data_IF_013092972001
#
_entry.id   IF_013092972001
#
_cell.length_a   1.000
_cell.length_b   1.000
_cell.length_c   1.000
_cell.angle_alpha   90.00
_cell.angle_beta   90.00
_cell.angle_gamma   90.00
#
_symmetry.space_group_name_H-M   'P 1'
#
loop_
_entity.id
_entity.type
_entity.pdbx_description
1 polymer ?
#
# COMPACT_ATOMS: atom_id res chain seq x y z
N UNK A 1 -8.01 23.99 -13.99
CA UNK A 1 -7.53 23.53 -15.29
C UNK A 1 -8.34 22.54 -15.47
N UNK A 2 -8.63 22.44 -17.32
CA UNK A 2 -9.31 21.09 -17.72
C UNK A 2 -8.96 19.45 -17.47
N UNK A 3 -9.34 18.83 -16.76
CA UNK A 3 -8.80 17.19 -17.21
C UNK A 3 -7.65 16.61 -18.08
N UNK A 4 -8.10 16.99 -19.41
CA UNK A 4 -7.74 16.86 -20.73
C UNK A 4 -6.42 17.96 -20.73
N UNK A 5 -6.54 19.10 -20.00
CA UNK A 5 -5.17 19.79 -20.30
C UNK A 5 -4.06 19.39 -19.06
N UNK A 6 -4.28 18.89 -17.89
CA UNK A 6 -4.38 18.02 -17.28
C UNK A 6 -2.84 16.41 -17.70
N UNK A 7 -3.97 15.97 -18.12
CA UNK A 7 -3.48 14.80 -18.66
C UNK A 7 -2.25 15.11 -19.88
N UNK A 8 -2.32 15.60 -20.72
CA UNK A 8 -1.02 16.46 -21.69
C UNK A 8 -0.07 16.59 -20.67
N UNK A 9 -0.24 17.57 -19.35
CA UNK A 9 0.97 18.40 -18.81
C UNK A 9 1.53 17.04 -18.24
N UNK A 10 0.78 16.10 -17.23
CA UNK A 10 1.73 15.28 -16.68
C UNK A 10 1.62 13.99 -17.56
N UNK A 11 1.76 13.59 -18.68
CA UNK A 11 1.84 12.73 -19.50
C UNK A 11 1.31 11.04 -19.04
N UNK A 12 -0.36 11.97 -18.47
CA UNK A 12 -1.20 10.93 -17.87
C UNK A 12 -2.43 10.22 -19.25
N UNK A 13 -2.93 9.05 -19.12
CA UNK A 13 -4.36 8.92 -19.63
C UNK A 13 -5.41 9.49 -19.01
N UNK A 14 -6.12 10.24 -20.04
CA UNK A 14 -7.46 10.92 -19.25
C UNK A 14 -8.19 10.32 -18.09
N UNK A 15 -8.29 8.98 -18.69
CA UNK A 15 -8.76 7.60 -17.74
C UNK A 15 -8.54 8.13 -16.48
N UNK A 16 -7.27 8.03 -16.23
CA UNK A 16 -6.45 7.25 -15.36
C UNK A 16 -7.10 9.28 -14.18
N UNK A 17 -7.14 9.87 -14.76
CA UNK A 17 -6.73 11.07 -14.19
C UNK A 17 -8.66 11.41 -14.25
N UNK A 18 -9.25 11.15 -14.83
CA UNK A 18 -11.03 10.99 -14.99
C UNK A 18 -11.35 9.77 -13.67
N UNK A 19 -10.75 9.17 -13.05
CA UNK A 19 -10.98 8.40 -12.51
C UNK A 19 -10.67 9.02 -10.82
N UNK A 20 -9.22 9.32 -11.09
CA UNK A 20 -9.30 10.10 -9.54
C UNK A 20 -9.70 11.12 -9.32
N UNK A 21 -10.26 11.86 -10.08
CA UNK A 21 -10.77 12.96 -9.95
C UNK A 21 -12.69 12.87 -9.91
N UNK A 22 -12.85 11.80 -10.11
CA UNK A 22 -14.56 10.85 -9.40
C UNK A 22 -13.73 10.13 -8.46
N UNK A 23 -13.40 9.88 -7.77
CA UNK A 23 -13.01 9.16 -6.46
C UNK A 23 -12.98 8.24 -6.65
N UNK A 24 -12.86 7.41 -7.80
CA UNK A 24 -12.66 5.54 -8.14
C UNK A 24 -11.36 5.69 -7.76
N UNK A 25 -10.38 6.35 -7.50
CA UNK A 25 -8.77 5.92 -7.31
C UNK A 25 -8.28 6.94 -5.90
N UNK A 26 -8.55 6.17 -4.28
CA UNK A 26 -7.98 7.30 -3.91
C UNK A 26 -6.45 7.21 -4.37
N UNK A 27 -5.87 8.70 -4.48
CA UNK A 27 -4.79 9.54 -5.11
C UNK A 27 -3.40 9.52 -3.90
N UNK A 28 -3.87 8.63 -2.93
CA UNK A 28 -3.14 8.71 -1.64
C UNK A 28 -3.02 7.59 -1.12
N UNK A 29 -3.49 6.48 -1.64
CA UNK A 29 -3.61 4.91 -1.60
C UNK A 29 -3.33 4.01 -2.52
N UNK A 30 -2.57 4.89 -3.30
CA UNK A 30 -2.19 4.21 -4.80
C UNK A 30 -0.55 3.21 -4.86
N UNK A 31 -0.70 1.77 -4.61
CA UNK A 31 0.74 1.09 -4.93
C UNK A 31 0.80 1.21 -6.22
N UNK A 32 1.96 0.95 -6.53
CA UNK A 32 2.33 0.37 -7.79
C UNK A 32 2.75 -0.64 -8.24
N UNK A 33 1.93 -1.35 -8.30
CA UNK A 33 1.89 -2.97 -8.38
C UNK A 33 0.61 -3.50 -8.75
N UNK A 34 1.01 -5.20 -7.95
CA UNK A 34 -0.59 -6.19 -7.91
C UNK A 34 -1.14 -5.76 -6.64
N UNK A 35 -2.30 -5.89 -6.60
CA UNK A 35 -3.26 -6.34 -5.68
C UNK A 35 -2.16 -6.63 -4.28
N UNK A 36 -2.36 -5.94 -3.41
CA UNK A 36 -1.53 -6.07 -2.08
C UNK A 36 -2.05 -7.32 -1.42
N UNK A 37 -1.12 -8.31 -0.90
CA UNK A 37 -1.49 -9.43 -0.24
C UNK A 37 -2.27 -9.23 1.14
N UNK A 38 -1.73 -8.17 1.80
CA UNK A 38 -2.28 -8.03 3.18
C UNK A 38 -3.88 -6.56 2.98
N UNK A 39 -4.74 -6.99 3.96
CA UNK A 39 -5.45 -5.85 3.94
C UNK A 39 -4.89 -4.30 4.75
N UNK A 40 -5.37 -3.52 4.87
CA UNK A 40 -4.57 -2.36 5.57
C UNK A 40 -4.74 -2.78 7.03
N UNK A 41 -5.49 -3.29 7.37
CA UNK A 41 -5.47 -3.71 8.91
C UNK A 41 -4.14 -4.33 9.18
N UNK A 42 -4.40 -5.55 8.13
CA UNK A 42 -3.19 -6.82 8.63
C UNK A 42 -1.79 -6.06 8.41
N UNK A 43 -1.46 -5.14 7.68
CA UNK A 43 -0.47 -3.86 7.48
C UNK A 43 -0.06 -3.30 8.95
N UNK A 44 -1.36 -3.00 9.38
CA UNK A 44 -1.00 -2.36 10.65
C UNK A 44 -0.21 -2.85 11.64
N UNK A 45 -1.57 -4.34 11.92
CA UNK A 45 -1.02 -5.47 13.24
C UNK A 45 0.55 -6.49 12.70
N UNK A 46 1.28 -6.26 11.77
CA UNK A 46 2.10 -6.50 11.71
C UNK A 46 3.38 -5.64 11.80
N UNK A 47 3.30 -4.56 11.92
CA UNK A 47 3.95 -3.73 11.90
C UNK A 47 4.18 -3.19 13.44
N UNK A 48 3.61 -2.69 13.52
CA UNK A 48 2.90 -2.82 15.42
C UNK A 48 3.42 -3.93 16.06
N UNK A 49 3.47 -5.25 15.76
CA UNK A 49 4.05 -6.16 16.07
C UNK A 49 5.74 -6.14 16.76
N UNK A 50 6.41 -5.63 14.98
CA UNK A 50 7.08 -5.74 14.90
C UNK A 50 7.87 -4.51 15.63
N UNK A 51 7.13 -3.57 16.06
CA UNK A 51 7.83 -2.28 16.53
C UNK A 51 7.62 -2.81 18.30
N UNK A 52 6.59 -3.29 18.62
CA UNK A 52 6.62 -3.65 19.71
C UNK A 52 7.91 -4.71 20.24
N UNK A 53 8.06 -5.73 19.17
CA UNK A 53 9.08 -6.51 19.57
C UNK A 53 10.34 -6.18 19.72
N UNK A 54 10.84 -5.14 19.01
CA UNK A 54 11.98 -4.27 18.65
C UNK A 54 12.13 -3.41 19.92
N UNK A 55 11.35 -3.18 20.28
CA UNK A 55 10.68 -1.88 21.70
C UNK A 55 11.07 -3.04 23.03
N UNK A 56 10.60 -4.15 23.08
CA UNK A 56 11.36 -5.24 24.19
C UNK A 56 13.06 -6.02 23.77
N UNK A 57 13.30 -5.48 22.31
CA UNK A 57 14.45 -5.84 22.27
C UNK A 57 14.71 -6.96 21.48
N UNK A 58 13.90 -7.52 21.33
CA UNK A 58 14.14 -8.76 19.91
C UNK A 58 13.75 -8.35 18.82
N UNK A 59 14.73 -8.28 18.08
CA UNK A 59 15.11 -7.99 16.86
C UNK A 59 14.31 -9.51 15.97
N UNK A 60 13.86 -8.93 15.10
CA UNK A 60 13.27 -10.49 13.65
C UNK A 60 14.70 -10.55 12.81
N UNK A 61 14.71 -11.41 11.97
CA UNK A 61 15.55 -11.10 10.89
C UNK A 61 14.56 -11.28 9.61
N UNK A 62 15.15 -10.88 8.55
CA UNK A 62 14.57 -10.92 7.08
C UNK A 62 13.12 -12.11 6.83
N UNK A 63 13.97 -13.44 7.50
CA UNK A 63 13.25 -14.35 6.89
C UNK A 63 12.39 -14.85 8.07
N UNK A 64 12.34 -14.47 8.91
CA UNK A 64 11.88 -14.75 10.35
C UNK A 64 10.60 -13.23 9.86
N UNK A 65 10.41 -12.49 9.87
CA UNK A 65 9.48 -11.70 9.26
C UNK A 65 8.84 -12.18 8.25
N UNK A 66 9.05 -12.51 6.87
CA UNK A 66 8.70 -13.10 5.86
C UNK A 66 7.47 -14.53 5.85
N UNK A 67 8.24 -15.24 7.17
CA UNK A 67 6.97 -15.74 7.70
C UNK A 67 6.00 -15.69 8.68
N UNK A 68 6.07 -14.56 9.73
CA UNK A 68 5.39 -14.32 10.06
C UNK A 68 4.35 -13.64 9.08
N UNK A 69 4.95 -12.99 7.97
CA UNK A 69 3.66 -12.29 7.06
C UNK A 69 2.80 -13.34 6.26
N UNK A 70 3.86 -14.33 6.13
CA UNK A 70 2.91 -15.07 5.38
C UNK A 70 1.98 -16.00 5.84
N UNK A 71 2.18 -16.35 7.10
CA UNK A 71 0.96 -16.74 8.32
C UNK A 71 -0.15 -15.42 8.50
N UNK A 72 0.36 -14.43 8.52
CA UNK A 72 -0.74 -13.53 8.63
C UNK A 72 -1.55 -13.02 7.37
N UNK A 73 -1.19 -13.71 6.31
CA UNK A 73 -1.80 -13.28 4.94
C UNK A 73 -2.75 -14.61 4.17
N UNK A 74 -2.37 -16.08 5.09
CA UNK A 74 -2.91 -17.51 4.91
C UNK A 74 -4.39 -17.29 5.49
N UNK A 75 -4.73 -16.29 6.43
CA UNK A 75 -6.20 -16.32 7.19
C UNK A 75 -7.55 -14.82 6.47
#
# INVERSE_FOLDING_TARGET
MPVKRAALTYNVPIQTLRDRVKGKVDPFNIGLGSELIFSKEEKTGLVEHLESMSQLGYGYTNVQVQNLAGKLAEH
#
